data_IF_404872150557
#
_entry.id   IF_404872150557
#
_cell.length_a   1.000
_cell.length_b   1.000
_cell.length_c   1.000
_cell.angle_alpha   90.00
_cell.angle_beta   90.00
_cell.angle_gamma   90.00
#
_symmetry.space_group_name_H-M   'P 1'
#
loop_
_entity.id
_entity.type
_entity.pdbx_description
1 polymer ?
#
# COMPACT_ATOMS: atom_id res chain seq x y z
N UNK A 1 -2.59 89.51 -44.37
CA UNK A 1 -3.36 89.18 -43.48
C UNK A 1 -2.66 88.06 -42.31
N UNK A 2 -1.83 88.74 -41.69
CA UNK A 2 -1.66 88.55 -39.97
C UNK A 2 -1.48 87.60 -39.54
N UNK A 3 -1.09 87.47 -38.43
CA UNK A 3 -0.56 87.09 -36.94
C UNK A 3 0.65 86.21 -37.17
N UNK A 4 1.46 86.88 -35.85
CA UNK A 4 2.29 85.83 -34.94
C UNK A 4 1.36 84.79 -34.11
N UNK A 5 1.87 83.56 -33.45
CA UNK A 5 2.49 83.31 -32.02
C UNK A 5 3.01 82.37 -31.63
N UNK A 6 3.91 82.36 -30.38
CA UNK A 6 4.28 81.70 -29.94
C UNK A 6 3.42 80.29 -28.62
N UNK A 7 4.54 79.49 -28.17
CA UNK A 7 3.96 78.53 -27.16
C UNK A 7 3.07 77.05 -27.81
N UNK A 8 3.34 76.30 -26.95
CA UNK A 8 3.13 75.88 -25.75
C UNK A 8 4.19 74.58 -25.68
N UNK A 9 4.29 74.56 -24.30
CA UNK A 9 5.19 73.39 -23.25
C UNK A 9 4.15 72.65 -22.69
N UNK A 10 4.18 70.97 -23.08
CA UNK A 10 3.50 70.19 -22.00
C UNK A 10 4.58 69.02 -21.56
N UNK A 11 4.36 69.40 -20.09
CA UNK A 11 4.89 68.19 -19.17
C UNK A 11 4.01 67.11 -18.90
N UNK A 12 4.26 66.06 -19.01
CA UNK A 12 3.47 64.73 -18.60
C UNK A 12 4.20 64.56 -16.99
N UNK A 13 2.78 64.18 -16.68
CA UNK A 13 3.08 63.88 -15.38
C UNK A 13 2.53 62.55 -15.05
N UNK A 14 3.74 61.60 -15.23
CA UNK A 14 3.84 60.20 -14.40
C UNK A 14 3.88 60.20 -13.14
N UNK A 15 2.20 59.45 -12.82
CA UNK A 15 1.32 58.78 -11.41
C UNK A 15 2.19 57.56 -11.84
N UNK A 16 3.10 57.11 -10.64
CA UNK A 16 3.17 55.61 -10.07
C UNK A 16 2.28 54.97 -9.39
N UNK A 17 1.46 54.05 -9.48
CA UNK A 17 0.81 53.65 -8.27
C UNK A 17 1.84 52.54 -7.79
N UNK A 18 1.31 52.58 -6.78
CA UNK A 18 2.54 51.39 -6.17
C UNK A 18 1.35 50.34 -5.60
N UNK A 19 1.60 48.90 -6.70
CA UNK A 19 0.70 47.95 -5.96
C UNK A 19 1.34 47.18 -5.06
N UNK A 20 0.58 47.45 -3.95
CA UNK A 20 0.81 46.35 -2.55
C UNK A 20 0.23 44.86 -2.91
N UNK A 21 1.36 44.75 -2.99
CA UNK A 21 0.74 42.81 -3.22
C UNK A 21 0.56 42.01 -1.60
N UNK A 22 -0.60 42.08 -1.27
CA UNK A 22 -0.86 41.15 0.27
C UNK A 22 -0.37 40.04 -0.26
N UNK A 23 0.22 39.36 0.34
CA UNK A 23 1.15 37.69 0.48
C UNK A 23 0.01 37.16 1.39
N UNK A 24 -0.97 36.65 0.37
CA UNK A 24 -1.52 35.51 1.45
C UNK A 24 -0.67 34.05 1.52
N UNK A 25 -0.35 34.13 3.20
CA UNK A 25 0.55 33.06 3.17
C UNK A 25 -0.21 31.68 3.21
N UNK A 26 -0.36 30.62 2.64
CA UNK A 26 -1.20 29.70 2.01
C UNK A 26 -0.58 28.73 3.02
N UNK A 27 -1.34 28.34 4.40
CA UNK A 27 -0.74 27.14 5.17
C UNK A 27 -0.13 26.54 4.49
N UNK A 28 1.36 26.02 4.92
CA UNK A 28 2.13 24.98 4.64
C UNK A 28 1.18 23.72 5.35
N UNK A 29 1.44 23.05 4.57
CA UNK A 29 1.06 21.25 5.08
C UNK A 29 1.63 20.66 5.61
N UNK A 30 1.27 20.67 7.00
CA UNK A 30 2.43 19.98 8.10
C UNK A 30 2.84 18.39 8.14
N UNK A 31 3.55 18.43 7.27
CA UNK A 31 4.34 17.49 6.57
C UNK A 31 5.27 16.49 8.11
N UNK A 32 4.16 15.79 9.17
CA UNK A 32 4.33 15.27 9.68
C UNK A 32 4.79 13.82 9.77
N UNK A 33 6.38 13.57 9.03
CA UNK A 33 6.09 12.16 9.48
C UNK A 33 5.62 11.35 10.63
N UNK A 34 5.49 10.19 10.51
CA UNK A 34 4.67 9.63 11.99
C UNK A 34 5.92 9.40 12.98
N UNK A 35 5.99 10.85 13.81
CA UNK A 35 6.68 10.57 15.10
C UNK A 35 6.34 9.45 15.58
N UNK A 36 7.28 8.60 16.10
CA UNK A 36 7.24 7.23 17.18
C UNK A 36 7.00 7.62 18.35
N UNK A 37 5.76 7.70 18.80
CA UNK A 37 5.54 8.35 20.08
C UNK A 37 5.95 7.37 21.32
N UNK A 38 7.19 6.52 21.34
CA UNK A 38 8.19 6.03 22.07
C UNK A 38 7.80 4.57 21.94
N UNK A 39 6.52 4.15 21.21
CA UNK A 39 5.97 2.81 20.95
C UNK A 39 6.86 1.90 19.91
N UNK A 40 7.79 0.58 20.51
CA UNK A 40 8.33 -0.21 19.87
C UNK A 40 7.28 -0.55 18.44
N UNK A 41 8.62 -0.60 17.12
CA UNK A 41 7.85 -1.21 16.12
C UNK A 41 7.77 -2.63 16.39
N UNK A 42 6.47 -2.72 15.26
CA UNK A 42 6.62 -4.54 14.93
C UNK A 42 7.85 -5.11 14.08
N UNK A 43 8.24 -6.69 14.47
CA UNK A 43 9.39 -6.94 14.02
C UNK A 43 8.75 -8.60 13.73
N UNK A 44 9.37 -9.00 12.85
CA UNK A 44 9.05 -10.56 12.21
C UNK A 44 8.66 -11.18 13.23
N UNK A 45 7.77 -12.40 13.59
CA UNK A 45 8.18 -13.37 14.48
C UNK A 45 8.25 -14.69 13.99
N UNK A 46 9.09 -15.47 14.14
CA UNK A 46 9.49 -16.71 13.83
C UNK A 46 8.28 -17.41 13.27
N UNK A 47 8.37 -18.58 12.29
CA UNK A 47 7.55 -19.49 11.83
C UNK A 47 6.97 -20.28 13.39
N UNK A 48 5.77 -20.49 13.37
CA UNK A 48 5.21 -21.14 14.44
C UNK A 48 4.57 -20.28 15.88
N UNK A 49 5.05 -19.65 15.65
CA UNK A 49 4.35 -17.76 16.60
C UNK A 49 2.94 -17.99 16.91
N UNK A 50 2.31 -18.00 17.81
CA UNK A 50 1.06 -17.64 18.16
C UNK A 50 0.92 -15.79 17.56
N UNK A 51 -0.07 -15.78 16.38
CA UNK A 51 -0.11 -14.45 16.17
C UNK A 51 -1.29 -14.34 17.19
N UNK A 52 -0.72 -12.24 17.18
CA UNK A 52 -2.06 -11.76 17.37
C UNK A 52 -3.42 -11.57 16.60
N UNK A 53 -4.42 -11.19 17.72
CA UNK A 53 -5.95 -10.98 17.10
C UNK A 53 -5.58 -9.59 16.46
N UNK A 54 -7.08 -9.24 15.54
CA UNK A 54 -7.62 -8.15 15.21
C UNK A 54 -7.57 -6.54 16.20
N UNK A 55 -7.97 -7.36 17.22
CA UNK A 55 -8.18 -6.41 18.35
C UNK A 55 -7.16 -6.41 19.12
N UNK A 56 -6.27 -7.06 19.53
CA UNK A 56 -4.56 -7.12 19.72
C UNK A 56 -4.20 -6.22 19.52
N UNK A 57 -3.95 -6.56 18.02
CA UNK A 57 -3.46 -5.16 16.86
C UNK A 57 -3.97 -3.95 17.20
N UNK A 58 -5.44 -3.70 16.80
CA UNK A 58 -5.92 -2.33 17.00
C UNK A 58 -5.78 -1.61 17.95
N UNK A 59 -5.05 -2.12 19.42
CA UNK A 59 -4.71 -1.84 20.55
C UNK A 59 -3.45 -0.91 20.54
N UNK A 60 -2.48 -1.49 19.59
CA UNK A 60 -1.21 -1.93 19.16
C UNK A 60 -0.58 -0.48 18.60
N UNK A 61 -1.53 -0.51 17.28
CA UNK A 61 -1.51 0.64 16.39
C UNK A 61 -1.14 2.13 17.03
N UNK A 62 -0.24 2.53 16.73
CA UNK A 62 0.45 4.14 16.86
C UNK A 62 -0.52 4.99 16.24
N UNK A 63 -1.15 5.62 16.58
CA UNK A 63 -2.29 6.50 16.47
C UNK A 63 -1.55 7.61 15.91
N UNK A 64 -2.06 8.24 14.85
CA UNK A 64 -1.48 9.55 13.58
C UNK A 64 -2.37 9.54 12.65
N UNK A 65 -2.52 10.86 12.60
CA UNK A 65 -3.15 11.60 11.36
C UNK A 65 -2.62 12.29 10.74
N UNK A 66 -1.51 11.19 10.43
CA UNK A 66 -0.96 11.33 9.14
C UNK A 66 -1.42 10.39 7.75
N UNK A 67 -1.75 10.65 6.70
CA UNK A 67 -1.98 9.91 5.90
C UNK A 67 -2.21 10.88 4.38
N UNK A 68 -0.82 10.30 3.78
CA UNK A 68 -0.21 10.64 2.83
C UNK A 68 -0.87 10.46 1.20
N UNK A 69 -2.01 9.26 1.71
CA UNK A 69 -2.77 8.99 0.70
C UNK A 69 -4.48 9.35 0.83
N UNK A 70 -4.38 10.46 1.03
CA UNK A 70 -5.97 10.87 1.53
C UNK A 70 -7.16 10.51 0.59
N UNK A 71 -7.00 10.08 -0.76
CA UNK A 71 -7.43 9.34 -1.71
C UNK A 71 -7.89 7.80 -1.26
N UNK A 72 -7.52 7.50 -0.66
CA UNK A 72 -7.64 6.08 0.28
C UNK A 72 -8.25 6.28 1.17
N UNK A 73 -9.17 7.07 1.76
CA UNK A 73 -10.25 8.04 2.72
C UNK A 73 -11.37 6.53 2.92
N UNK A 74 -11.76 6.18 1.86
CA UNK A 74 -12.74 5.92 1.73
C UNK A 74 -12.60 4.27 2.01
N UNK A 75 -11.64 3.69 1.11
CA UNK A 75 -11.21 2.57 1.19
C UNK A 75 -10.58 1.79 2.99
N UNK A 76 -9.87 2.94 3.17
CA UNK A 76 -9.22 2.87 4.50
C UNK A 76 -10.77 2.44 5.84
N UNK A 77 -11.80 2.95 5.07
CA UNK A 77 -12.99 2.73 6.30
C UNK A 77 -14.26 2.11 6.47
N UNK A 78 -13.84 1.29 4.64
CA UNK A 78 -14.67 0.30 4.48
C UNK A 78 -14.01 -1.08 4.87
N UNK A 79 -14.80 -1.53 6.17
CA UNK A 79 -14.62 -2.70 6.30
C UNK A 79 -15.80 -4.32 6.14
N UNK A 80 -15.11 -4.68 6.04
CA UNK A 80 -16.36 -6.33 5.15
C UNK A 80 -16.90 -6.53 6.38
N UNK A 81 -18.26 -6.79 6.48
CA UNK A 81 -19.06 -7.57 7.20
C UNK A 81 -18.92 -8.97 7.55
N UNK A 82 -18.73 -9.44 6.39
CA UNK A 82 -17.95 -10.94 6.49
C UNK A 82 -16.92 -11.30 5.14
N UNK A 83 -15.81 -12.18 5.59
CA UNK A 83 -15.10 -12.60 4.61
C UNK A 83 -14.81 -14.08 4.21
N UNK A 84 -15.01 -14.41 2.74
CA UNK A 84 -15.25 -15.98 2.35
C UNK A 84 -14.64 -15.76 1.46
N UNK A 85 -12.81 -16.27 1.62
CA UNK A 85 -12.48 -17.15 0.87
C UNK A 85 -12.31 -18.37 0.49
N UNK A 86 -12.20 -19.05 -0.62
CA UNK A 86 -12.20 -20.15 -1.09
C UNK A 86 -10.92 -20.63 -0.71
N UNK A 87 -11.45 -22.63 0.15
CA UNK A 87 -10.07 -22.85 0.30
C UNK A 87 -9.10 -23.19 -0.48
N UNK A 88 -8.22 -23.34 -0.30
CA UNK A 88 -6.64 -23.61 -1.39
C UNK A 88 -6.57 -24.79 -1.25
N UNK A 89 -6.66 -24.98 -2.64
CA UNK A 89 -6.21 -26.89 -3.07
C UNK A 89 -4.38 -26.52 -2.99
N UNK A 90 -3.84 -28.03 -2.84
CA UNK A 90 -2.25 -28.10 -3.01
C UNK A 90 -1.41 -27.72 -2.27
N UNK A 91 -1.86 -26.79 -1.14
CA UNK A 91 -1.15 -26.54 0.29
C UNK A 91 -1.14 -27.50 1.51
N UNK A 92 -0.58 -26.99 2.16
CA UNK A 92 -0.97 -27.49 3.70
C UNK A 92 -2.24 -27.11 4.23
N UNK A 93 -2.96 -28.15 4.61
CA UNK A 93 -4.33 -28.08 5.46
C UNK A 93 -4.10 -26.87 6.81
N UNK A 94 -2.88 -26.46 7.08
CA UNK A 94 -3.25 -25.57 8.23
C UNK A 94 -3.51 -24.41 7.65
N UNK A 95 -3.12 -24.09 6.07
CA UNK A 95 -3.56 -23.02 5.38
C UNK A 95 -4.93 -22.50 5.88
N UNK A 96 -5.67 -23.81 5.31
CA UNK A 96 -7.39 -23.36 5.54
C UNK A 96 -7.71 -23.22 6.59
N UNK A 97 -6.54 -23.91 7.45
CA UNK A 97 -7.16 -24.20 8.95
C UNK A 97 -7.21 -22.79 10.01
N UNK A 98 -5.82 -22.67 9.92
CA UNK A 98 -4.82 -21.67 10.84
C UNK A 98 -5.11 -20.12 10.14
N UNK A 99 -5.07 -20.58 8.85
CA UNK A 99 -4.37 -18.46 7.84
C UNK A 99 -5.86 -17.81 7.44
N UNK A 100 -6.70 -18.70 6.65
CA UNK A 100 -7.61 -18.21 6.12
C UNK A 100 -8.57 -17.26 6.67
N UNK A 101 -8.78 -18.61 7.91
CA UNK A 101 -10.50 -17.91 8.63
C UNK A 101 -9.64 -17.04 9.67
N UNK A 102 -8.48 -16.27 9.39
CA UNK A 102 -7.85 -15.42 10.31
C UNK A 102 -8.34 -14.07 9.45
N UNK A 103 -8.50 -13.99 8.29
CA UNK A 103 -8.37 -13.14 7.70
C UNK A 103 -9.59 -12.39 7.54
N UNK A 104 -9.95 -10.86 7.75
CA UNK A 104 -11.55 -10.29 8.29
C UNK A 104 -11.17 -8.96 7.72
N UNK A 105 -10.04 -8.21 7.53
CA UNK A 105 -10.48 -6.57 6.79
C UNK A 105 -11.27 -5.99 8.25
N UNK A 106 -10.72 -6.28 9.30
CA UNK A 106 -11.58 -5.55 10.39
C UNK A 106 -10.82 -4.78 10.62
N UNK A 107 -10.14 -3.65 10.33
CA UNK A 107 -9.52 -2.32 11.34
C UNK A 107 -10.12 -0.83 10.14
N UNK A 108 -9.92 0.22 10.61
CA UNK A 108 -9.75 1.40 10.25
C UNK A 108 -9.21 2.29 10.71
N UNK A 109 -8.35 3.00 9.74
CA UNK A 109 -7.22 4.30 10.06
C UNK A 109 -7.20 4.74 9.19
N UNK A 110 -5.56 5.52 9.23
CA UNK A 110 -5.13 5.98 7.84
C UNK A 110 -3.99 4.51 7.53
N UNK A 111 -3.54 5.11 6.33
CA UNK A 111 -2.71 4.34 5.43
C UNK A 111 -1.85 3.18 6.26
N UNK A 112 -1.33 4.23 7.10
CA UNK A 112 -0.21 3.48 8.17
C UNK A 112 -0.37 2.57 9.17
N UNK A 113 -1.50 3.31 9.84
CA UNK A 113 -2.38 2.67 10.77
C UNK A 113 -2.59 1.21 10.57
N UNK A 114 -3.45 1.14 9.19
CA UNK A 114 -3.80 -0.29 8.51
C UNK A 114 -2.61 -1.29 8.55
N UNK A 115 -1.09 -0.04 7.24
CA UNK A 115 -0.52 -1.08 7.54
C UNK A 115 0.40 -1.48 8.87
N UNK A 116 0.31 -0.92 9.91
CA UNK A 116 0.86 -1.30 10.87
C UNK A 116 0.09 -2.53 11.60
N UNK A 117 -1.31 -2.86 11.87
CA UNK A 117 -2.43 -3.29 12.13
C UNK A 117 -1.73 -4.85 11.55
N UNK A 118 -1.95 -4.82 10.20
CA UNK A 118 -1.65 -5.56 9.39
C UNK A 118 -0.30 -6.61 9.81
N UNK A 119 0.63 -5.38 10.11
CA UNK A 119 2.13 -5.85 10.11
C UNK A 119 2.11 -6.90 11.30
N UNK A 120 1.33 -5.92 12.73
CA UNK A 120 1.20 -6.91 13.92
C UNK A 120 0.04 -8.18 13.85
N UNK A 121 -0.62 -8.00 13.38
CA UNK A 121 -1.93 -9.21 13.36
C UNK A 121 -1.51 -10.82 12.01
N UNK A 122 -0.27 -10.05 11.29
CA UNK A 122 0.63 -11.24 10.70
C UNK A 122 2.24 -11.28 11.01
N UNK A 123 2.23 -10.99 12.32
CA UNK A 123 3.79 -10.65 12.55
C UNK A 123 4.83 -10.70 11.83
N UNK A 124 4.80 -9.70 11.11
CA UNK A 124 5.90 -9.20 10.21
C UNK A 124 6.42 -7.89 10.43
N UNK A 125 7.32 -7.30 10.33
CA UNK A 125 8.46 -6.52 10.43
C UNK A 125 7.43 -5.36 9.57
N UNK A 126 6.69 -4.14 10.29
CA UNK A 126 5.64 -3.03 9.77
C UNK A 126 6.59 -2.23 8.83
N UNK A 127 7.80 -2.01 8.94
CA UNK A 127 8.86 -1.48 7.60
C UNK A 127 8.72 -2.39 6.38
N UNK A 128 9.42 -3.74 6.36
CA UNK A 128 8.77 -4.37 5.41
C UNK A 128 7.63 -4.21 4.69
N UNK A 129 6.41 -4.24 5.57
CA UNK A 129 5.06 -4.43 5.07
C UNK A 129 4.95 -2.81 4.15
N UNK A 130 5.77 -1.59 5.07
CA UNK A 130 5.67 -0.64 4.10
C UNK A 130 6.19 -0.46 3.11
N UNK A 131 7.55 -1.20 3.17
CA UNK A 131 8.23 -0.72 1.85
C UNK A 131 7.96 -2.00 0.60
N UNK A 132 7.00 -2.84 0.71
CA UNK A 132 6.33 -3.44 -0.41
C UNK A 132 4.64 -2.86 -0.77
N UNK A 133 4.39 -2.34 0.48
CA UNK A 133 3.69 -1.23 -0.11
C UNK A 133 4.03 -0.28 -1.22
N UNK A 134 4.99 0.46 -0.82
CA UNK A 134 5.45 1.16 -1.64
C UNK A 134 5.97 1.06 -2.73
N UNK A 135 6.40 -0.37 -3.37
CA UNK A 135 6.94 -0.92 -4.65
C UNK A 135 5.59 -1.55 -5.27
N UNK A 136 4.31 -1.73 -4.69
CA UNK A 136 3.19 -1.92 -5.06
C UNK A 136 2.31 -1.19 -5.79
N UNK A 137 2.15 -0.29 -4.94
CA UNK A 137 1.52 0.76 -5.52
C UNK A 137 1.73 2.41 -4.93
N UNK A 138 3.32 2.97 -4.57
CA UNK A 138 3.10 3.54 -3.48
C UNK A 138 2.17 3.89 -2.76
N UNK A 139 1.81 3.26 -2.02
CA UNK A 139 0.55 2.96 -0.82
C UNK A 139 -1.13 3.63 -1.75
N UNK A 140 -1.03 3.58 -2.81
CA UNK A 140 -2.51 3.93 -4.09
C UNK A 140 -3.30 2.77 -3.68
N UNK A 141 -4.25 2.74 -2.68
CA UNK A 141 -5.30 2.15 -2.98
C UNK A 141 -5.98 1.55 -4.04
N UNK A 142 -6.13 3.02 -4.60
CA UNK A 142 -6.82 2.96 -6.22
C UNK A 142 -5.70 2.39 -7.36
N UNK A 143 -4.82 1.39 -7.29
CA UNK A 143 -3.58 1.12 -7.95
C UNK A 143 -4.36 -0.36 -8.66
N UNK A 144 -4.54 -0.09 -9.96
CA UNK A 144 -4.78 -1.28 -10.83
C UNK A 144 -3.38 -2.17 -12.04
N UNK A 145 -3.54 -2.76 -11.91
CA UNK A 145 -2.36 -3.41 -12.31
C UNK A 145 -2.46 -4.58 -13.27
N UNK A 146 -1.56 -5.04 -13.65
CA UNK A 146 -1.25 -6.46 -14.45
C UNK A 146 -2.74 -6.71 -15.70
N UNK A 147 -2.87 -5.45 -16.47
CA UNK A 147 -3.69 -5.62 -17.52
C UNK A 147 -3.45 -6.67 -18.83
N UNK A 148 -4.85 -7.27 -19.02
CA UNK A 148 -5.03 -8.41 -19.58
C UNK A 148 -5.91 -7.77 -20.96
N UNK A 149 -5.60 -8.77 -22.02
CA UNK A 149 -6.49 -8.78 -23.10
C UNK A 149 -7.41 -9.68 -23.20
N UNK A 150 -7.34 -10.63 -22.40
CA UNK A 150 -8.30 -11.71 -22.51
C UNK A 150 -9.47 -11.36 -21.48
N UNK A 151 -10.84 -11.26 -22.06
CA UNK A 151 -12.33 -11.53 -21.35
C UNK A 151 -12.32 -12.40 -20.38
N UNK A 152 -11.63 -13.26 -20.56
CA UNK A 152 -11.83 -14.33 -18.85
C UNK A 152 -11.10 -13.87 -18.12
N UNK A 153 -10.16 -13.23 -18.38
CA UNK A 153 -9.32 -12.51 -17.12
C UNK A 153 -9.83 -11.30 -16.19
N UNK A 154 -10.76 -10.78 -16.84
CA UNK A 154 -11.56 -9.71 -16.05
C UNK A 154 -12.33 -9.56 -14.91
N UNK A 155 -11.94 -9.31 -13.63
CA UNK A 155 -12.84 -8.83 -12.72
C UNK A 155 -14.22 -8.26 -13.24
N UNK A 156 -15.53 -9.54 -12.09
CA UNK A 156 -16.55 -8.69 -12.12
C UNK A 156 -16.81 -6.93 -12.33
N UNK A 157 -17.23 -6.24 -13.32
CA UNK A 157 -17.34 -5.07 -14.05
C UNK A 157 -16.16 -4.32 -14.85
N UNK A 158 -15.48 -5.36 -14.96
CA UNK A 158 -14.92 -4.39 -16.10
C UNK A 158 -14.23 -5.17 -17.42
N UNK A 159 -13.96 -4.56 -18.69
CA UNK A 159 -14.06 -5.67 -19.48
C UNK A 159 -12.72 -5.21 -20.24
N UNK A 160 -11.70 -5.97 -21.52
CA UNK A 160 -10.71 -6.46 -21.83
C UNK A 160 -10.51 -4.72 -22.48
N UNK A 161 -9.25 -4.13 -22.01
CA UNK A 161 -8.11 -4.87 -21.90
C UNK A 161 -8.53 -4.08 -20.37
N UNK A 162 -8.56 -5.14 -19.63
CA UNK A 162 -8.67 -5.09 -18.00
C UNK A 162 -7.67 -5.40 -16.70
N UNK A 163 -7.71 -4.50 -15.77
CA UNK A 163 -6.78 -5.35 -15.01
C UNK A 163 -6.48 -6.50 -13.97
N UNK A 164 -5.74 -7.15 -13.23
CA UNK A 164 -5.52 -8.39 -12.51
C UNK A 164 -5.45 -7.82 -11.54
N UNK A 165 -4.69 -6.69 -11.43
CA UNK A 165 -3.92 -6.86 -10.00
C UNK A 165 -4.82 -5.57 -9.16
N UNK A 166 -5.38 -5.70 -8.12
CA UNK A 166 -6.09 -4.22 -7.70
C UNK A 166 -5.53 -4.12 -5.91
N UNK A 167 -5.32 -2.73 -5.58
CA UNK A 167 -4.82 -2.36 -4.34
C UNK A 167 -3.72 -2.54 -4.06
N UNK A 168 -3.45 -1.70 -2.89
CA UNK A 168 -2.03 -1.28 -2.07
C UNK A 168 -1.39 -2.24 -2.11
N UNK A 169 -1.53 -3.54 -1.85
CA UNK A 169 -0.88 -4.76 -2.00
C UNK A 169 -0.58 -5.72 -3.45
N UNK A 170 -1.32 -4.84 -4.46
CA UNK A 170 -1.65 -6.04 -5.44
C UNK A 170 -2.06 -7.09 -5.49
N UNK A 171 -3.15 -7.35 -4.93
CA UNK A 171 -3.93 -8.49 -5.15
C UNK A 171 -4.30 -9.06 -6.71
N UNK A 172 -3.61 -10.05 -6.47
CA UNK A 172 -3.80 -10.58 -8.14
C UNK A 172 -5.13 -11.59 -8.49
N UNK A 173 -6.77 -11.26 -8.92
CA UNK A 173 -7.99 -11.58 -8.34
C UNK A 173 -8.05 -13.18 -9.40
N UNK A 174 -6.65 -13.23 -10.92
CA UNK A 174 -6.93 -14.60 -11.10
C UNK A 174 -6.14 -15.58 -10.37
N UNK A 175 -5.67 -15.27 -9.34
CA UNK A 175 -4.47 -16.16 -8.52
C UNK A 175 -5.02 -16.11 -7.27
N UNK A 176 -6.11 -15.24 -7.10
CA UNK A 176 -6.63 -15.24 -5.25
C UNK A 176 -7.71 -15.54 -5.43
N UNK A 177 -8.75 -16.20 -5.69
CA UNK A 177 -10.32 -16.68 -6.13
C UNK A 177 -11.04 -15.79 -4.51
N UNK A 178 -12.00 -15.44 -5.22
CA UNK A 178 -13.21 -14.94 -3.80
C UNK A 178 -12.74 -13.02 -3.25
N UNK A 179 -10.68 -12.53 -3.53
CA UNK A 179 -10.89 -11.97 -2.77
C UNK A 179 -11.66 -9.84 -3.41
N UNK A 180 -11.79 -10.31 -4.95
CA UNK A 180 -12.58 -9.28 -5.23
C UNK A 180 -13.90 -9.40 -5.73
N UNK A 181 -14.43 -8.33 -4.67
CA UNK A 181 -14.10 -6.95 -5.18
C UNK A 181 -13.35 -5.87 -3.71
N UNK A 182 -13.72 -7.34 -2.61
CA UNK A 182 -12.98 -6.17 -1.98
C UNK A 182 -11.19 -5.95 -1.63
N UNK A 183 -10.50 -6.66 -2.60
CA UNK A 183 -9.18 -6.51 -2.35
C UNK A 183 -9.15 -4.87 -3.24
N UNK A 184 -10.01 -4.50 -3.98
CA UNK A 184 -9.94 -3.31 -4.90
C UNK A 184 -10.66 -2.41 -3.54
N UNK A 185 -11.78 -2.41 -2.73
CA UNK A 185 -13.12 -1.84 -2.09
C UNK A 185 -12.24 -1.33 -0.78
N UNK A 186 -11.61 -2.38 -0.01
CA UNK A 186 -10.88 -1.98 1.49
C UNK A 186 -8.97 -2.30 1.33
N UNK A 187 -8.79 -1.09 1.94
CA UNK A 187 -7.44 -1.21 2.51
C UNK A 187 -6.94 -2.10 3.37
N UNK A 188 -7.67 -2.08 4.76
CA UNK A 188 -7.26 -2.91 5.37
C UNK A 188 -7.59 -4.66 5.28
N UNK A 189 -8.92 -4.56 3.67
CA UNK A 189 -8.97 -6.47 3.89
C UNK A 189 -7.47 -6.78 2.61
N UNK A 190 -7.24 -5.75 1.84
CA UNK A 190 -5.99 -5.78 0.98
C UNK A 190 -5.00 -5.98 1.49
N UNK A 191 -4.44 -5.52 2.50
CA UNK A 191 -3.36 -5.22 2.92
C UNK A 191 -3.23 -6.49 3.99
N UNK A 192 -4.71 -7.23 4.91
CA UNK A 192 -4.76 -8.78 5.51
C UNK A 192 -5.12 -9.32 4.62
N UNK A 193 -5.45 -9.68 3.58
CA UNK A 193 -5.11 -11.18 2.92
C UNK A 193 -3.81 -11.25 2.10
N UNK A 194 -2.79 -10.35 1.16
CA UNK A 194 -1.60 -10.26 0.89
C UNK A 194 -0.56 -11.07 2.46
N UNK A 195 -0.64 -10.73 3.59
CA UNK A 195 -0.09 -10.88 4.41
C UNK A 195 -0.57 -12.17 5.27
N UNK A 196 -1.93 -12.02 5.19
CA UNK A 196 -1.82 -13.64 5.48
C UNK A 196 -1.29 -14.49 4.18
N UNK A 197 -1.32 -14.26 3.01
CA UNK A 197 -0.39 -15.70 1.81
C UNK A 197 1.09 -15.26 2.38
N UNK A 198 1.83 -14.16 3.14
CA UNK A 198 3.02 -14.10 3.07
C UNK A 198 3.08 -14.89 4.08
N UNK A 199 1.97 -14.99 5.29
CA UNK A 199 2.42 -15.58 6.19
C UNK A 199 2.06 -17.09 5.84
N UNK A 200 1.49 -18.15 5.48
CA UNK A 200 1.47 -19.32 4.75
C UNK A 200 3.05 -19.58 4.48
N UNK A 201 3.23 -18.59 3.30
CA UNK A 201 4.40 -19.40 2.85
C UNK A 201 5.76 -18.90 3.58
N UNK A 202 5.39 -18.24 4.59
CA UNK A 202 6.45 -17.90 5.63
C UNK A 202 6.59 -19.01 6.57
N UNK A 203 5.36 -20.18 7.25
CA UNK A 203 4.93 -21.10 8.05
C UNK A 203 6.00 -22.44 7.22
N UNK A 204 5.82 -22.03 5.83
CA UNK A 204 6.41 -23.57 4.94
C UNK A 204 5.39 -24.19 4.42
N UNK A 205 3.62 -23.75 4.19
CA UNK A 205 2.48 -24.38 3.98
C UNK A 205 2.52 -24.08 2.52
N UNK A 206 3.05 -23.69 1.32
CA UNK A 206 2.80 -23.33 0.03
C UNK A 206 3.92 -24.50 -0.14
N UNK A 207 3.69 -26.04 -0.24
CA UNK A 207 4.83 -27.01 -0.30
C UNK A 207 4.79 -27.29 -1.79
N UNK A 208 4.42 -26.74 -2.75
CA UNK A 208 4.53 -27.16 -3.80
C UNK A 208 5.64 -26.29 -4.70
N UNK A 209 6.30 -25.51 -3.74
CA UNK A 209 7.31 -24.36 -4.20
C UNK A 209 8.79 -25.26 -4.01
N UNK A 210 9.03 -26.47 -3.12
CA UNK A 210 9.78 -26.88 -3.43
C UNK A 210 10.35 -27.66 -4.90
N UNK A 211 9.05 -27.34 -5.42
CA UNK A 211 9.75 -27.68 -7.15
C UNK A 211 10.61 -26.83 -8.45
N UNK A 212 10.40 -25.66 -7.64
CA UNK A 212 11.46 -24.47 -8.08
C UNK A 212 12.66 -24.08 -7.18
N UNK A 213 12.60 -25.16 -6.17
CA UNK A 213 13.90 -24.69 -5.42
C UNK A 213 14.18 -25.23 -3.89
N UNK A 214 15.22 -25.04 -3.07
CA UNK A 214 15.27 -25.23 -1.56
C UNK A 214 14.13 -24.36 -0.59
N UNK A 215 13.01 -24.86 -1.31
CA UNK A 215 11.53 -24.22 0.06
C UNK A 215 11.56 -24.36 1.79
N UNK A 216 11.78 -23.52 2.43
CA UNK A 216 11.51 -23.77 3.98
C UNK A 216 11.20 -22.92 4.35
N UNK A 217 10.43 -23.04 5.63
CA UNK A 217 10.15 -22.09 6.27
C UNK A 217 11.03 -21.04 7.31
N UNK A 218 10.45 -20.06 7.19
CA UNK A 218 11.38 -19.08 7.48
C UNK A 218 11.64 -18.18 6.65
N UNK A 219 11.90 -18.03 5.64
CA UNK A 219 12.39 -17.03 4.72
C UNK A 219 11.42 -15.82 4.11
N UNK A 220 11.33 -14.65 4.53
CA UNK A 220 10.08 -13.97 4.25
C UNK A 220 10.19 -13.38 3.07
N UNK A 221 11.37 -13.06 2.88
CA UNK A 221 12.04 -12.56 1.20
C UNK A 221 11.59 -13.26 0.29
N UNK A 222 12.17 -14.42 0.49
CA UNK A 222 11.46 -15.55 -0.39
C UNK A 222 10.50 -15.54 -0.71
N UNK A 223 9.20 -15.16 0.11
CA UNK A 223 8.10 -15.26 0.15
C UNK A 223 7.38 -13.93 -0.68
N UNK A 224 7.59 -12.79 -0.20
CA UNK A 224 8.03 -11.60 -1.41
C UNK A 224 7.89 -11.75 -2.40
N UNK A 225 9.31 -12.39 -2.54
CA UNK A 225 9.52 -12.75 -4.09
C UNK A 225 8.50 -13.29 -4.94
N UNK A 226 7.84 -14.35 -4.12
CA UNK A 226 6.95 -15.60 -4.68
C UNK A 226 5.48 -14.68 -4.68
N UNK A 227 5.40 -13.97 -4.24
CA UNK A 227 4.24 -13.10 -4.15
C UNK A 227 4.05 -12.25 -5.80
N UNK A 228 5.25 -11.60 -5.92
CA UNK A 228 5.40 -10.91 -7.08
C UNK A 228 5.56 -12.15 -8.37
N UNK A 229 6.07 -12.81 -8.30
CA UNK A 229 7.02 -13.86 -9.49
C UNK A 229 6.18 -15.02 -9.78
N UNK A 230 5.45 -15.86 -8.51
CA UNK A 230 4.62 -16.88 -8.04
C UNK A 230 6.06 -17.90 -8.17
N UNK A 231 7.34 -18.12 -8.08
CA UNK A 231 7.80 -19.17 -7.94
C UNK A 231 8.92 -18.48 -7.28
N UNK A 232 9.80 -19.87 -6.69
CA UNK A 232 10.37 -19.76 -5.62
C UNK A 232 11.82 -19.02 -6.02
N UNK A 233 12.26 -18.37 -5.68
CA UNK A 233 13.90 -17.49 -6.15
C UNK A 233 14.11 -17.75 -7.36
N UNK A 234 13.26 -17.21 -8.28
CA UNK A 234 13.32 -16.89 -9.67
C UNK A 234 14.35 -15.62 -9.96
N UNK A 235 14.70 -15.70 -11.37
CA UNK A 235 15.03 -13.73 -11.21
C UNK A 235 14.61 -12.98 -11.29
N UNK A 236 13.12 -12.89 -11.70
CA UNK A 236 11.73 -11.66 -11.11
C UNK A 236 11.76 -11.70 -9.96
N UNK A 237 11.77 -12.56 -9.07
CA UNK A 237 11.62 -12.13 -7.64
C UNK A 237 12.54 -11.69 -7.09
N UNK A 238 13.89 -12.54 -7.40
CA UNK A 238 15.20 -11.56 -6.41
C UNK A 238 15.25 -10.14 -7.09
N UNK A 239 15.26 -10.34 -8.53
CA UNK A 239 15.27 -8.75 -8.81
C UNK A 239 14.26 -7.65 -8.31
N UNK A 240 12.52 -8.45 -7.75
CA UNK A 240 11.44 -7.27 -6.97
C UNK A 240 12.52 -7.53 -5.46
N UNK A 241 12.46 -8.50 -5.00
CA UNK A 241 13.15 -8.82 -3.68
C UNK A 241 14.72 -7.24 -3.30
N UNK A 242 15.20 -7.44 -4.45
CA UNK A 242 16.31 -6.60 -4.50
C UNK A 242 15.61 -4.67 -4.40
N UNK A 243 14.64 -4.72 -5.15
CA UNK A 243 14.16 -3.07 -5.42
C UNK A 243 13.26 -3.24 -3.70
N UNK A 244 12.65 -3.68 -3.61
CA UNK A 244 11.77 -3.82 -2.09
C UNK A 244 12.74 -3.64 -1.06
N UNK A 245 13.94 -4.22 -0.90
CA UNK A 245 15.33 -3.87 0.66
C UNK A 245 15.71 -2.51 -0.18
N UNK A 246 15.56 -1.86 -1.09
CA UNK A 246 15.86 -0.38 -1.26
C UNK A 246 15.08 0.35 -1.33
N UNK A 247 13.71 0.13 -1.52
CA UNK A 247 13.13 0.68 -1.01
C UNK A 247 12.24 1.39 1.15
N UNK A 248 13.05 -0.08 2.00
CA UNK A 248 13.30 -0.34 2.74
C UNK A 248 14.68 0.45 3.79
N UNK A 249 15.40 0.61 2.41
CA UNK A 249 16.97 0.84 3.12
C UNK A 249 17.25 2.35 3.29
N UNK A 250 15.64 2.88 1.94
CA UNK A 250 16.05 4.76 1.91
C UNK A 250 14.83 4.47 2.62
N UNK A 251 13.50 3.95 3.49
CA UNK A 251 12.70 4.43 3.65
C UNK A 251 11.38 5.11 3.14
N UNK A 252 11.81 5.15 1.90
CA UNK A 252 10.99 5.39 0.88
C UNK A 252 9.48 6.43 1.53
N UNK A 253 8.76 5.80 2.12
CA UNK A 253 7.48 6.09 2.77
C UNK A 253 7.89 7.32 4.03
N UNK A 254 8.93 7.35 4.34
CA UNK A 254 9.41 8.87 4.69
C UNK A 254 10.08 9.85 4.11
N UNK A 255 10.16 10.11 2.96
CA UNK A 255 11.27 10.73 2.20
C UNK A 255 10.06 11.67 2.09
N UNK A 256 10.65 12.91 1.49
CA UNK A 256 10.01 14.23 1.30
C UNK A 256 8.97 14.44 -0.03
N UNK A 257 7.28 14.93 0.30
CA UNK A 257 7.26 14.56 -1.55
C UNK A 257 6.75 12.90 -1.38
N UNK A 258 6.62 12.34 -0.30
CA UNK A 258 5.94 10.87 -0.23
C UNK A 258 4.57 10.94 -0.41
#
# INVERSE_FOLDING_TARGET
MIAAAFLALTAAILLTSAVVVGGATTPEATDSSPQTNGQPRFATLPPGSTLPSDAECAAKVRRSDWEPRSQNHSANHTVPDSVSIPAWDGVDSHWNTQIMPRVTGNFTGTTDEIIQWGACKWGFDEDNVRAVAVGESNWHMSQLGDDRDDPDDCAPGYSAPCPTSFGIMQVKWTAHPGTHPLSELSTAFNVDYALAVRRGCFEGYETWLGDYGDYRAGDEWGCIGRWYSGRWHDADGDGYISRRRADLADRAWEQPGF
#
